data_IF_854672959158
#
_entry.id   IF_854672959158
#
_cell.length_a   1.000
_cell.length_b   1.000
_cell.length_c   1.000
_cell.angle_alpha   90.00
_cell.angle_beta   90.00
_cell.angle_gamma   90.00
#
_symmetry.space_group_name_H-M   'P 1'
#
loop_
_entity.id
_entity.type
_entity.pdbx_description
1 polymer ?
#
# COMPACT_ATOMS: atom_id res chain seq x y z
N UNK A 1 20.27 21.08 -0.70
CA UNK A 1 20.88 20.18 -0.38
C UNK A 1 20.59 18.70 -0.51
N UNK A 2 20.59 18.02 -1.26
CA UNK A 2 20.05 16.38 -1.20
C UNK A 2 20.91 15.94 -0.54
N UNK A 3 20.66 15.43 0.54
CA UNK A 3 21.09 14.35 1.47
C UNK A 3 20.75 13.42 1.17
N UNK A 4 22.44 12.30 0.83
CA UNK A 4 21.94 10.88 0.53
C UNK A 4 22.53 10.08 1.23
N UNK A 5 21.88 8.88 1.64
CA UNK A 5 22.55 8.24 2.95
C UNK A 5 22.82 6.87 1.79
N UNK A 6 23.75 6.30 2.66
CA UNK A 6 24.24 5.16 1.85
C UNK A 6 24.37 4.04 2.87
N UNK A 7 23.58 3.24 2.44
CA UNK A 7 23.23 1.84 3.16
C UNK A 7 23.85 0.51 2.77
N UNK A 8 25.15 -0.05 3.84
CA UNK A 8 25.09 -1.45 3.16
C UNK A 8 24.50 -2.54 3.54
N UNK A 9 23.33 -2.90 2.85
CA UNK A 9 22.80 -4.48 3.21
C UNK A 9 23.65 -5.51 3.47
N UNK A 10 23.22 -6.22 4.76
CA UNK A 10 24.26 -6.79 5.26
C UNK A 10 24.96 -7.00 6.89
N UNK A 11 24.85 -5.62 6.94
CA UNK A 11 25.48 -5.06 8.75
C UNK A 11 24.80 -4.36 9.90
N UNK A 12 24.68 -5.05 11.03
CA UNK A 12 24.38 -3.79 11.99
C UNK A 12 25.38 -2.73 12.04
N UNK A 13 24.80 -1.31 12.34
CA UNK A 13 25.91 0.28 11.77
C UNK A 13 24.94 0.95 11.97
N UNK A 14 25.09 2.29 12.62
CA UNK A 14 24.93 3.36 12.67
C UNK A 14 25.05 4.44 11.39
N UNK A 15 24.17 4.74 10.86
CA UNK A 15 24.25 5.61 9.91
C UNK A 15 24.03 7.35 10.18
N UNK A 16 24.74 8.20 10.14
CA UNK A 16 24.86 9.57 10.05
C UNK A 16 24.19 10.25 8.92
N UNK A 17 23.50 11.30 9.08
CA UNK A 17 22.83 11.98 8.00
C UNK A 17 23.24 13.10 8.16
N UNK A 18 23.99 13.32 6.65
CA UNK A 18 25.11 14.71 6.41
C UNK A 18 23.99 15.53 6.85
N UNK A 19 24.52 16.76 7.48
CA UNK A 19 23.59 18.04 7.68
C UNK A 19 22.28 17.89 8.87
N UNK A 20 22.33 16.80 8.97
CA UNK A 20 21.24 16.47 10.75
C UNK A 20 22.14 15.60 11.43
N UNK A 21 22.22 16.13 13.18
CA UNK A 21 22.86 15.08 14.19
C UNK A 21 21.88 14.29 14.77
N UNK A 22 21.10 13.69 13.41
CA UNK A 22 20.34 12.58 13.81
C UNK A 22 21.08 10.88 13.22
N UNK A 23 21.15 10.23 14.38
CA UNK A 23 21.91 8.68 13.68
C UNK A 23 20.59 7.68 13.02
N UNK A 24 20.40 6.88 11.98
CA UNK A 24 19.61 5.72 11.92
C UNK A 24 20.74 4.66 12.13
N UNK A 25 19.24 3.90 13.04
CA UNK A 25 20.36 2.16 13.45
C UNK A 25 19.74 1.67 12.30
N UNK A 26 20.50 0.60 12.36
CA UNK A 26 19.95 -0.53 11.17
C UNK A 26 20.59 -2.18 12.44
N UNK A 27 19.67 -2.41 13.14
CA UNK A 27 19.70 -3.49 14.11
C UNK A 27 18.67 -4.73 13.20
N UNK A 28 19.21 -5.46 14.54
CA UNK A 28 18.29 -7.20 14.32
C UNK A 28 17.52 -7.16 14.62
N UNK A 29 16.00 -7.55 14.49
CA UNK A 29 14.81 -7.35 14.84
C UNK A 29 14.15 -8.84 15.19
N UNK A 30 14.33 -9.29 16.50
CA UNK A 30 13.80 -10.62 16.56
C UNK A 30 12.45 -10.72 16.44
N UNK A 31 11.58 -9.63 16.41
CA UNK A 31 9.58 -9.60 16.80
C UNK A 31 9.83 -9.62 15.19
N UNK A 32 10.29 -9.57 14.28
CA UNK A 32 10.49 -9.88 12.94
C UNK A 32 10.72 -11.21 12.10
N UNK A 33 10.44 -12.65 13.39
CA UNK A 33 11.08 -13.85 13.03
C UNK A 33 10.19 -14.20 11.48
N UNK A 34 11.56 -14.59 10.93
CA UNK A 34 11.40 -15.38 9.81
C UNK A 34 12.54 -16.69 9.70
N UNK A 35 11.78 -17.79 9.87
CA UNK A 35 13.07 -19.07 9.56
C UNK A 35 13.70 -19.11 8.84
N UNK A 36 14.91 -19.37 9.23
CA UNK A 36 15.78 -19.13 8.07
C UNK A 36 16.48 -17.81 7.54
N UNK A 37 15.65 -16.99 8.65
CA UNK A 37 16.30 -15.58 7.63
C UNK A 37 16.63 -15.13 9.30
N UNK A 38 17.95 -14.06 8.72
CA UNK A 38 18.06 -12.57 9.82
C UNK A 38 17.77 -11.65 9.30
N UNK A 39 16.79 -11.15 10.21
CA UNK A 39 15.81 -9.69 9.44
C UNK A 39 16.56 -8.73 10.41
N UNK A 40 17.19 -7.63 9.50
CA UNK A 40 17.82 -6.20 9.83
C UNK A 40 16.30 -5.03 10.10
N UNK A 41 16.42 -4.30 10.65
CA UNK A 41 15.09 -3.28 10.71
C UNK A 41 16.43 -1.81 10.93
N UNK A 42 15.81 -0.87 10.30
CA UNK A 42 16.49 0.56 9.74
C UNK A 42 15.08 1.31 11.37
N UNK A 43 15.85 1.89 12.25
CA UNK A 43 14.94 3.13 13.24
C UNK A 43 16.06 4.56 12.63
N UNK A 44 14.72 4.50 12.28
CA UNK A 44 14.98 6.42 12.02
C UNK A 44 14.05 7.29 13.40
N UNK A 45 15.05 7.71 13.83
CA UNK A 45 13.87 9.05 14.76
C UNK A 45 12.92 9.93 13.95
N UNK A 46 13.72 10.10 12.81
CA UNK A 46 12.74 11.38 12.16
C UNK A 46 12.38 11.15 11.15
N UNK A 47 10.88 12.19 11.29
CA UNK A 47 10.87 11.88 9.93
C UNK A 47 11.02 13.23 8.73
N UNK A 48 12.48 12.73 8.06
CA UNK A 48 13.22 13.85 7.17
C UNK A 48 13.40 13.11 5.97
N UNK A 49 13.36 14.22 5.21
CA UNK A 49 13.36 13.33 3.62
C UNK A 49 14.59 13.14 3.10
N UNK A 50 15.24 12.26 2.92
CA UNK A 50 16.39 11.92 2.40
C UNK A 50 16.62 10.58 1.57
N UNK A 51 17.40 11.12 0.72
CA UNK A 51 17.37 9.80 -0.55
C UNK A 51 18.51 8.96 0.26
N UNK A 52 17.86 7.53 -0.12
CA UNK A 52 18.90 6.53 0.02
C UNK A 52 19.41 5.65 -1.15
N UNK A 53 20.72 5.54 -1.34
CA UNK A 53 21.40 4.50 -1.80
C UNK A 53 21.56 2.84 -0.86
N UNK A 54 21.46 2.28 -1.88
CA UNK A 54 21.73 0.70 -1.27
C UNK A 54 22.71 0.27 -1.88
N UNK A 55 23.61 -0.20 -1.35
CA UNK A 55 24.77 -1.36 -1.60
C UNK A 55 24.89 -2.47 -0.95
N UNK A 56 25.11 -3.57 -2.09
CA UNK A 56 25.36 -4.84 -1.17
C UNK A 56 26.62 -5.67 -1.97
N UNK A 57 27.41 -5.96 -0.61
CA UNK A 57 28.99 -6.39 -0.89
C UNK A 57 29.57 -5.34 -1.81
N UNK A 58 28.95 -4.27 -1.32
CA UNK A 58 29.82 -2.96 -2.05
C UNK A 58 29.41 -2.00 -3.38
N UNK A 59 28.22 -2.89 -3.89
CA UNK A 59 27.59 -2.86 -5.37
C UNK A 59 26.48 -2.07 -5.01
N UNK A 60 26.21 -1.13 -6.04
CA UNK A 60 24.77 -0.38 -5.98
C UNK A 60 23.25 -1.84 -6.66
N UNK A 61 22.35 -1.61 -5.76
CA UNK A 61 21.41 -2.36 -6.45
C UNK A 61 20.25 -1.66 -7.15
N UNK A 62 20.47 -0.51 -7.61
CA UNK A 62 19.73 0.11 -8.41
C UNK A 62 18.33 0.50 -8.35
N UNK A 63 18.35 1.42 -7.35
CA UNK A 63 17.12 1.59 -6.90
C UNK A 63 16.54 2.92 -8.00
N UNK A 64 15.10 3.28 -8.16
CA UNK A 64 14.67 4.52 -8.73
C UNK A 64 15.13 5.35 -7.81
N UNK A 65 15.84 6.78 -8.77
CA UNK A 65 16.84 7.40 -7.65
C UNK A 65 15.86 8.49 -7.38
N UNK A 66 14.69 8.34 -7.26
CA UNK A 66 13.54 9.40 -6.73
C UNK A 66 13.02 8.99 -5.35
N UNK A 67 13.60 7.97 -4.68
CA UNK A 67 12.40 7.76 -3.66
C UNK A 67 12.97 8.26 -2.45
N UNK A 68 11.94 9.46 -1.90
CA UNK A 68 11.95 10.40 -0.88
C UNK A 68 11.50 9.77 0.26
N UNK A 69 11.56 10.16 1.22
CA UNK A 69 11.21 9.47 2.71
C UNK A 69 11.06 8.21 3.02
N UNK A 70 12.54 7.50 3.03
CA UNK A 70 12.42 5.99 3.44
C UNK A 70 11.97 6.12 5.14
N UNK A 71 11.07 5.96 5.44
CA UNK A 71 10.44 5.32 6.86
C UNK A 71 10.96 4.62 7.29
N UNK A 72 11.29 3.36 6.96
CA UNK A 72 11.69 1.85 7.89
C UNK A 72 11.84 1.18 6.29
N UNK A 73 13.27 0.39 6.38
CA UNK A 73 13.87 -0.80 5.52
C UNK A 73 13.96 -1.70 6.24
N UNK A 74 13.57 -3.01 5.51
CA UNK A 74 13.80 -4.74 6.43
C UNK A 74 14.74 -5.14 5.25
N UNK A 75 15.80 -5.93 5.87
CA UNK A 75 16.49 -6.34 4.97
C UNK A 75 16.72 -8.18 5.45
N UNK A 76 15.75 -8.69 5.06
CA UNK A 76 15.80 -10.41 4.91
C UNK A 76 17.01 -10.80 4.47
N UNK A 77 17.74 -10.74 5.41
CA UNK A 77 19.16 -12.10 5.10
C UNK A 77 19.06 -13.56 5.22
N UNK A 78 19.16 -14.61 4.21
CA UNK A 78 19.07 -15.77 3.97
C UNK A 78 19.98 -16.20 5.11
N UNK A 79 20.14 -16.90 5.77
CA UNK A 79 20.95 -18.37 6.36
C UNK A 79 21.79 -19.29 5.65
N UNK A 80 21.16 -19.45 4.48
CA UNK A 80 21.56 -20.15 3.60
C UNK A 80 21.47 -20.36 2.36
N UNK A 81 22.56 -20.09 1.18
CA UNK A 81 22.46 -19.83 0.04
C UNK A 81 21.53 -20.10 -1.16
N UNK A 82 20.72 -21.14 -0.54
CA UNK A 82 19.61 -21.59 -1.53
C UNK A 82 18.33 -20.61 -1.75
N UNK A 83 18.02 -19.59 -0.55
CA UNK A 83 17.58 -18.98 -0.28
C UNK A 83 17.47 -17.48 -0.58
N UNK A 84 16.44 -16.76 -1.38
CA UNK A 84 16.73 -15.29 -1.77
C UNK A 84 17.17 -14.24 -0.65
N UNK A 85 17.76 -13.47 -0.60
CA UNK A 85 17.66 -12.31 -0.10
C UNK A 85 16.55 -10.91 -0.33
N UNK A 86 16.06 -10.74 0.61
CA UNK A 86 14.60 -9.56 0.48
C UNK A 86 15.06 -8.45 1.40
N UNK A 87 14.81 -7.21 0.47
CA UNK A 87 14.76 -5.99 0.86
C UNK A 87 13.69 -5.38 0.77
N UNK A 88 12.89 -5.30 1.66
CA UNK A 88 11.78 -4.03 1.90
C UNK A 88 12.10 -2.60 2.31
N UNK A 89 11.55 -2.10 1.51
CA UNK A 89 11.63 -0.52 1.36
C UNK A 89 10.26 0.11 1.73
N UNK A 90 9.77 1.00 2.65
CA UNK A 90 8.50 2.00 2.99
C UNK A 90 9.11 2.74 2.48
N UNK A 91 9.05 3.74 1.20
CA UNK A 91 9.52 5.29 1.01
C UNK A 91 7.88 5.60 0.54
N UNK A 92 8.27 7.31 0.18
CA UNK A 92 7.36 8.03 -0.03
C UNK A 92 7.61 8.50 -1.61
N UNK A 93 6.52 8.11 -2.66
CA UNK A 93 7.10 8.74 -3.99
C UNK A 93 6.36 9.88 -4.23
N UNK A 94 6.89 11.12 -4.80
CA UNK A 94 6.42 11.99 -5.24
C UNK A 94 6.80 12.45 -6.78
N UNK A 95 5.46 12.22 -7.28
CA UNK A 95 4.80 12.69 -8.76
C UNK A 95 4.24 13.73 -9.10
N UNK A 96 4.80 14.58 -9.40
CA UNK A 96 3.95 15.85 -9.74
C UNK A 96 3.46 16.53 -8.55
N UNK A 97 2.01 16.70 -8.13
CA UNK A 97 1.38 17.33 -7.43
C UNK A 97 0.83 15.47 -6.07
N UNK A 98 0.92 14.68 -6.64
CA UNK A 98 0.84 13.51 -5.97
C UNK A 98 1.85 12.91 -5.03
N UNK A 99 1.61 12.20 -3.81
CA UNK A 99 2.40 11.85 -2.78
C UNK A 99 1.68 10.39 -2.98
N UNK A 100 2.27 9.23 -2.79
CA UNK A 100 1.76 8.20 -2.75
C UNK A 100 3.32 7.26 -1.62
N UNK A 101 2.67 6.78 -0.88
CA UNK A 101 3.61 6.09 0.18
C UNK A 101 3.76 4.43 -0.54
N UNK A 102 4.65 4.16 -0.52
CA UNK A 102 4.37 2.60 -1.36
C UNK A 102 5.37 1.41 -0.77
N UNK A 103 5.32 0.56 -0.72
CA UNK A 103 6.40 -0.69 -0.41
C UNK A 103 7.16 -1.15 -1.10
N UNK A 104 8.62 -0.92 -2.08
CA UNK A 104 9.61 -1.55 -2.67
C UNK A 104 10.16 -2.51 -1.70
N UNK A 105 9.67 -3.98 -2.94
CA UNK A 105 10.10 -5.60 -2.49
C UNK A 105 11.62 -5.40 -3.49
N UNK A 106 12.61 -5.72 -3.02
CA UNK A 106 13.59 -6.08 -3.79
C UNK A 106 14.54 -7.35 -3.41
N UNK A 107 14.04 -8.10 -4.63
CA UNK A 107 14.35 -10.09 -4.35
C UNK A 107 15.68 -10.03 -5.34
N UNK A 108 16.52 -10.75 -4.88
CA UNK A 108 17.99 -11.02 -5.43
C UNK A 108 17.77 -12.70 -5.94
N UNK A 109 17.53 -12.60 -7.02
CA UNK A 109 17.34 -13.79 -7.29
C UNK A 109 18.59 -14.73 -7.55
N UNK A 110 18.91 -15.89 -7.62
CA UNK A 110 20.14 -16.86 -7.66
C UNK A 110 21.35 -16.45 -8.84
N UNK A 111 20.70 -15.15 -10.01
CA UNK A 111 21.83 -15.04 -10.87
C UNK A 111 21.98 -13.63 -11.21
N UNK A 112 22.33 -12.75 -10.38
CA UNK A 112 23.07 -11.24 -10.50
C UNK A 112 21.94 -10.32 -10.53
N UNK A 113 20.81 -10.76 -10.73
CA UNK A 113 19.61 -9.73 -11.16
C UNK A 113 18.57 -9.58 -10.28
N UNK A 114 18.75 -8.51 -10.01
CA UNK A 114 17.61 -8.06 -8.68
C UNK A 114 15.81 -7.91 -9.18
N UNK A 115 14.77 -8.49 -8.72
CA UNK A 115 13.49 -8.84 -8.65
C UNK A 115 13.17 -7.37 -7.82
N UNK A 116 12.39 -6.33 -8.80
CA UNK A 116 11.81 -5.45 -8.14
C UNK A 116 10.04 -5.39 -7.98
N UNK A 117 9.82 -5.20 -6.87
CA UNK A 117 7.79 -5.26 -6.87
C UNK A 117 7.75 -3.75 -6.21
N UNK A 118 6.26 -3.75 -6.72
CA UNK A 118 5.50 -2.03 -5.97
C UNK A 118 4.67 -3.15 -5.35
N UNK A 119 4.22 -2.42 -3.61
CA UNK A 119 3.41 -3.36 -2.90
C UNK A 119 2.15 -1.79 -2.72
N UNK A 120 0.81 -1.93 -3.28
CA UNK A 120 0.26 -0.39 -3.03
C UNK A 120 -0.60 -0.74 -1.55
N UNK A 121 0.07 -0.74 -0.45
CA UNK A 121 -0.24 -0.40 0.73
C UNK A 121 0.89 0.20 1.56
N UNK A 122 0.72 1.18 2.19
CA UNK A 122 1.61 2.19 2.87
C UNK A 122 1.55 1.28 4.57
N UNK A 123 0.80 0.59 4.98
CA UNK A 123 0.52 0.22 6.60
C UNK A 123 0.75 -1.13 6.95
N UNK A 124 1.54 -1.60 7.05
CA UNK A 124 1.57 -3.23 7.58
C UNK A 124 2.66 -3.25 8.74
N UNK A 125 2.11 -3.97 9.33
CA UNK A 125 2.81 -4.20 11.29
C UNK A 125 3.78 -5.29 10.98
N UNK A 126 4.41 -5.20 11.82
CA UNK A 126 5.54 -5.95 11.84
C UNK A 126 5.34 -7.42 11.34
N UNK A 127 4.44 -8.16 11.28
CA UNK A 127 3.75 -9.84 11.18
C UNK A 127 3.15 -9.71 9.41
N UNK A 128 3.33 -8.66 9.09
CA UNK A 128 2.98 -8.65 7.58
C UNK A 128 4.15 -8.26 7.06
N UNK A 129 4.89 -7.65 7.82
CA UNK A 129 6.40 -8.07 6.82
C UNK A 129 7.46 -9.17 6.79
N UNK A 130 6.98 -9.84 8.45
CA UNK A 130 7.60 -11.13 8.28
C UNK A 130 6.77 -12.24 7.36
N UNK A 131 5.70 -12.00 6.91
CA UNK A 131 4.68 -12.84 5.51
C UNK A 131 5.00 -12.27 3.93
N UNK A 132 5.36 -10.83 4.17
CA UNK A 132 5.91 -10.46 2.79
C UNK A 132 7.35 -10.79 2.54
N UNK A 133 7.95 -11.25 3.56
CA UNK A 133 9.77 -11.73 3.39
C UNK A 133 9.49 -13.04 3.38
N UNK A 134 8.82 -13.96 3.64
CA UNK A 134 8.23 -15.33 3.85
C UNK A 134 7.66 -15.65 2.51
N UNK A 135 6.86 -14.84 1.92
CA UNK A 135 6.42 -15.33 0.60
C UNK A 135 7.17 -14.68 -0.34
N UNK A 136 8.19 -14.00 -0.58
CA UNK A 136 8.76 -13.63 -1.53
C UNK A 136 10.01 -14.60 -1.56
N UNK A 137 9.97 -15.20 -0.05
CA UNK A 137 11.52 -15.71 -0.12
C UNK A 137 10.93 -17.78 -0.67
N UNK A 138 10.45 -17.98 -0.56
CA UNK A 138 9.96 -18.87 -0.52
C UNK A 138 8.91 -19.07 -1.96
N UNK A 139 8.73 -18.42 -2.87
CA UNK A 139 7.94 -18.50 -4.30
C UNK A 139 9.47 -19.14 -4.98
N UNK A 140 9.62 -20.19 -5.55
CA UNK A 140 10.60 -20.10 -6.40
C UNK A 140 10.68 -19.14 -7.58
N UNK A 141 9.45 -18.97 -8.35
CA UNK A 141 8.95 -18.57 -9.32
C UNK A 141 7.49 -17.93 -9.53
N UNK A 142 7.45 -16.52 -8.75
CA UNK A 142 5.75 -16.27 -8.78
C UNK A 142 5.25 -15.98 -10.31
N UNK A 143 4.06 -16.48 -10.61
CA UNK A 143 3.72 -16.16 -11.81
C UNK A 143 3.14 -14.89 -11.89
N UNK A 144 3.16 -14.81 -12.68
CA UNK A 144 2.18 -13.19 -13.27
C UNK A 144 1.04 -12.60 -12.91
N UNK A 145 0.50 -13.80 -12.79
CA UNK A 145 -1.08 -13.99 -12.41
C UNK A 145 -1.21 -14.16 -10.52
N UNK A 146 -0.46 -14.50 -9.67
CA UNK A 146 -0.07 -14.50 -8.25
C UNK A 146 -0.02 -12.76 -8.07
N UNK A 147 0.63 -12.09 -8.78
CA UNK A 147 1.20 -10.71 -8.82
C UNK A 147 0.01 -9.96 -8.91
N UNK A 148 -0.84 -10.22 -10.56
CA UNK A 148 -2.35 -9.60 -10.87
C UNK A 148 -3.17 -9.84 -9.75
N UNK A 149 -3.37 -10.97 -9.27
CA UNK A 149 -4.72 -11.01 -8.39
C UNK A 149 -4.56 -9.98 -6.77
N UNK A 150 -3.43 -9.09 -6.71
CA UNK A 150 -4.08 -7.81 -6.23
C UNK A 150 -3.42 -7.24 -5.29
N UNK A 151 -2.04 -7.27 -5.28
CA UNK A 151 -1.16 -6.00 -4.50
C UNK A 151 0.08 -6.22 -4.52
N UNK A 152 0.60 -6.91 -5.63
CA UNK A 152 2.48 -6.78 -5.37
C UNK A 152 2.53 -6.83 -7.18
N UNK A 153 3.33 -6.15 -7.59
CA UNK A 153 3.64 -5.72 -9.23
C UNK A 153 4.98 -5.76 -9.31
N UNK A 154 5.42 -6.66 -10.23
CA UNK A 154 6.73 -6.41 -10.70
C UNK A 154 6.97 -5.51 -11.75
N UNK A 155 8.38 -4.87 -11.03
CA UNK A 155 8.62 -3.21 -12.26
C UNK A 155 9.93 -3.97 -12.54
N UNK A 156 10.42 -3.00 -14.00
CA UNK A 156 11.92 -3.54 -14.21
C UNK A 156 12.65 -2.21 -13.35
N UNK A 157 13.74 -2.55 -13.02
CA UNK A 157 14.73 -1.96 -12.12
C UNK A 157 15.21 -0.29 -12.78
N UNK A 158 15.04 -0.36 -13.94
CA UNK A 158 15.62 1.20 -14.38
C UNK A 158 14.34 2.26 -14.78
N UNK A 159 13.12 1.93 -13.66
CA UNK A 159 11.64 2.28 -14.22
C UNK A 159 11.76 3.58 -13.52
N UNK A 160 10.95 5.28 -14.18
CA UNK A 160 10.46 5.99 -13.50
C UNK A 160 9.30 6.10 -12.51
N UNK A 161 9.68 7.13 -11.63
CA UNK A 161 8.14 7.51 -10.51
C UNK A 161 7.04 7.41 -11.13
N UNK A 162 7.34 7.59 -12.57
CA UNK A 162 5.54 8.16 -13.45
C UNK A 162 5.24 6.65 -13.20
N UNK A 163 5.69 5.83 -13.92
CA UNK A 163 5.19 4.06 -14.14
C UNK A 163 4.73 3.56 -12.83
N UNK A 164 5.70 3.72 -11.71
CA UNK A 164 4.89 3.52 -10.57
C UNK A 164 3.92 3.77 -10.16
N UNK A 165 3.38 5.32 -10.17
CA UNK A 165 2.26 6.28 -9.92
C UNK A 165 1.33 5.74 -10.57
N UNK A 166 1.30 5.28 -11.97
CA UNK A 166 0.63 4.77 -12.99
C UNK A 166 0.19 3.36 -12.71
N UNK A 167 1.19 2.57 -12.02
CA UNK A 167 0.35 1.08 -11.21
C UNK A 167 -0.31 1.50 -10.19
N UNK A 168 -0.08 2.40 -9.11
CA UNK A 168 -0.90 2.81 -8.28
C UNK A 168 -2.01 3.22 -8.45
N UNK A 169 -2.54 4.29 -9.39
CA UNK A 169 -3.32 4.57 -9.96
C UNK A 169 -4.62 3.66 -10.71
N UNK A 170 -3.73 2.68 -11.31
CA UNK A 170 -4.55 1.28 -12.19
C UNK A 170 -5.22 0.75 -10.87
N UNK A 171 -4.52 -0.02 -9.60
CA UNK A 171 -4.61 -0.49 -8.59
C UNK A 171 -6.06 0.28 -7.84
N UNK A 172 -5.99 1.64 -7.15
CA UNK A 172 -6.98 2.23 -6.77
C UNK A 172 -8.20 2.07 -7.49
N UNK A 173 -8.36 2.67 -9.43
CA UNK A 173 -9.28 2.57 -10.30
C UNK A 173 -9.71 1.23 -10.29
N UNK A 174 -9.03 -0.16 -10.22
CA UNK A 174 -9.85 -1.42 -9.85
C UNK A 174 -10.59 -1.83 -8.98
N UNK A 175 -9.63 -1.07 -7.56
CA UNK A 175 -10.79 -1.11 -6.30
C UNK A 175 -12.30 -0.24 -6.64
N UNK A 176 -11.62 0.45 -6.93
CA UNK A 176 -13.13 1.69 -7.02
C UNK A 176 -14.46 0.80 -8.28
N UNK A 177 -13.85 0.09 -9.33
CA UNK A 177 -14.98 -0.36 -9.86
C UNK A 177 -15.70 -1.16 -9.10
N UNK A 178 -15.72 -2.10 -8.29
CA UNK A 178 -16.46 -2.97 -7.59
C UNK A 178 -17.01 -2.43 -6.44
N UNK A 179 -16.43 -1.71 -6.10
CA UNK A 179 -17.61 -0.72 -4.56
C UNK A 179 -17.98 0.06 -5.41
N UNK A 180 -17.70 0.89 -6.36
CA UNK A 180 -18.42 2.25 -7.14
C UNK A 180 -19.66 1.43 -8.01
N UNK A 181 -19.83 0.04 -8.16
CA UNK A 181 -21.00 -0.37 -8.95
C UNK A 181 -21.54 -1.10 -7.79
N UNK A 182 -21.38 -1.07 -6.84
CA UNK A 182 -22.42 -1.41 -5.37
C UNK A 182 -22.60 -0.37 -4.82
N UNK A 183 -22.07 1.06 -4.74
CA UNK A 183 -22.87 1.94 -4.14
C UNK A 183 -23.51 2.78 -5.12
N UNK A 184 -23.44 2.82 -6.39
CA UNK A 184 -24.12 3.42 -7.25
C UNK A 184 -25.74 2.46 -7.32
N UNK A 185 -25.24 0.91 -6.95
CA UNK A 185 -26.80 -0.25 -6.71
C UNK A 185 -27.55 0.54 -5.67
N UNK A 186 -26.66 0.62 -4.68
CA UNK A 186 -27.62 0.82 -3.71
C UNK A 186 -27.86 2.19 -3.60
N UNK A 187 -27.29 3.20 -4.43
CA UNK A 187 -27.95 4.47 -4.29
C UNK A 187 -29.51 5.03 -5.45
N UNK A 188 -28.81 3.79 -5.99
CA UNK A 188 -30.24 3.67 -7.00
C UNK A 188 -31.41 2.78 -6.32
N UNK A 189 -31.27 2.11 -5.65
CA UNK A 189 -32.41 1.16 -4.89
C UNK A 189 -32.94 2.27 -3.76
N UNK A 190 -31.82 3.12 -3.20
CA UNK A 190 -32.40 3.71 -1.62
C UNK A 190 -33.13 5.44 -3.27
N UNK A 191 -32.83 5.61 -3.76
CA UNK A 191 -33.90 6.48 -4.40
C UNK A 191 -35.26 6.20 -4.92
N UNK A 192 -35.09 5.25 -5.59
CA UNK A 192 -36.29 4.22 -5.62
C UNK A 192 -37.55 3.89 -4.60
N UNK A 193 -36.75 3.55 -3.50
CA UNK A 193 -37.58 3.50 -2.16
C UNK A 193 -37.70 4.93 -1.42
N UNK A 194 -37.30 5.68 -2.03
CA UNK A 194 -37.80 7.23 -1.21
C UNK A 194 -38.63 7.78 -2.18
N UNK A 195 -38.76 6.99 -3.71
CA UNK A 195 -39.82 7.86 -4.72
C UNK A 195 -41.12 6.97 -3.95
N UNK A 196 -41.02 5.66 -3.99
CA UNK A 196 -42.08 4.78 -3.28
C UNK A 196 -42.58 5.68 -2.05
N UNK A 197 -42.20 5.89 -1.14
CA UNK A 197 -42.58 6.33 0.37
C UNK A 197 -43.65 7.35 0.21
N UNK A 198 -42.47 8.19 -0.65
CA UNK A 198 -43.48 9.71 -0.84
C UNK A 198 -44.57 9.41 -1.18
N UNK A 199 -44.95 8.46 -2.99
CA UNK A 199 -45.93 8.66 -3.27
C UNK A 199 -47.21 7.68 -2.08
N UNK A 200 -46.17 6.87 -1.59
CA UNK A 200 -47.28 6.21 -0.83
C UNK A 200 -47.94 7.08 0.29
N UNK A 201 -46.77 7.90 0.86
CA UNK A 201 -47.72 8.98 1.91
C UNK A 201 -48.38 9.79 1.16
N UNK A 202 -48.15 10.62 -0.05
CA UNK A 202 -49.02 11.33 -0.79
C UNK A 202 -50.82 10.76 -1.06
N UNK A 203 -50.76 9.20 -0.99
CA UNK A 203 -52.02 8.83 -1.14
C UNK A 203 -52.96 8.59 0.05
N UNK A 204 -51.65 8.08 1.14
CA UNK A 204 -52.28 7.91 2.51
C UNK A 204 -52.87 9.35 3.12
N UNK A 205 -52.28 10.67 2.63
CA UNK A 205 -52.56 11.66 2.97
C UNK A 205 -53.84 12.26 2.31
N UNK A 206 -53.82 12.05 1.00
CA UNK A 206 -55.22 12.23 0.10
C UNK A 206 -56.05 11.65 0.35
N UNK A 207 -56.33 9.59 0.67
CA UNK A 207 -57.02 8.76 0.97
C UNK A 207 -58.13 8.98 2.87
N UNK A 208 -57.04 9.87 3.49
CA UNK A 208 -57.30 10.52 4.72
C UNK A 208 -58.15 11.54 5.01
N UNK A 209 -57.97 12.63 3.69
CA UNK A 209 -58.22 14.04 3.91
C UNK A 209 -59.71 13.77 3.44
N UNK A 210 -60.13 12.77 2.41
CA UNK A 210 -61.38 12.06 1.64
C UNK A 210 -62.33 11.76 2.59
N UNK A 211 -61.66 10.59 2.80
CA UNK A 211 -62.34 9.86 4.36
C UNK A 211 -62.87 10.36 5.55
N UNK A 212 -61.99 11.91 6.21
CA UNK A 212 -62.32 12.62 6.65
C UNK A 212 -63.52 13.61 6.61
N UNK A 213 -63.15 14.26 5.39
CA UNK A 213 -64.65 14.71 4.80
C UNK A 213 -65.69 14.11 4.81
N UNK A 214 -65.62 12.80 4.15
CA UNK A 214 -67.02 12.25 3.87
C UNK A 214 -67.25 11.97 5.04
N UNK A 215 -67.06 11.22 6.31
CA UNK A 215 -67.04 11.35 7.73
C UNK A 215 -67.65 12.45 8.34
N UNK A 216 -67.24 13.32 7.97
CA UNK A 216 -67.66 14.77 8.33
C UNK A 216 -69.13 15.29 7.83
N UNK A 217 -68.91 15.51 6.98
CA UNK A 217 -70.43 15.79 5.88
C UNK A 217 -71.19 15.01 6.32
N UNK A 218 -71.39 13.41 6.59
CA UNK A 218 -72.28 12.56 7.19
C UNK A 218 -72.82 12.65 8.65
N UNK A 219 -71.98 13.54 9.75
CA UNK A 219 -72.40 13.93 10.36
C UNK A 219 -73.16 15.27 11.00
N UNK A 220 -72.44 16.38 10.27
CA UNK A 220 -73.03 17.12 10.40
C UNK A 220 -73.79 17.82 9.12
N UNK A 221 -74.61 17.17 8.30
CA UNK A 221 -75.79 17.36 7.44
C UNK A 221 -77.27 17.30 7.92
N UNK A 222 -77.41 16.96 9.34
CA UNK A 222 -78.92 16.59 9.51
C UNK A 222 -79.18 18.21 10.47
#
# INVERSE_FOLDING_TARGET
>A
MTVTLTFELSKEEKYLLSGNPAWIYVLTDRSCYVPRYRVFVSYSPISTSYYVRFLYHGKDIGLPKDLLCSNRIFVGIPEDTTLKLVVLVEATIKYRREKNDVILCFVNSAKKFWRTYVYDKCKTCNESWATLIKTLALCPDYKREEVSRGKLHEINPKISSREICRIIRSSRLARQSIWSKMEKLQRGIFARMMIWTTRAKRFITSWFNYFWNRCYSLLFTK
#
